data_IF_458562914433
#
_entry.id   IF_458562914433
#
_cell.length_a   1.000
_cell.length_b   1.000
_cell.length_c   1.000
_cell.angle_alpha   90.00
_cell.angle_beta   90.00
_cell.angle_gamma   90.00
#
_symmetry.space_group_name_H-M   'P 1'
#
loop_
_entity.id
_entity.type
_entity.pdbx_description
1 polymer ?
#
# COMPACT_ATOMS: atom_id res chain seq x y z
N UNK A 1 19.98 37.78 -31.23
CA UNK A 1 19.99 36.68 -31.28
C UNK A 1 19.18 35.39 -31.34
N UNK A 2 19.41 33.83 -31.82
CA UNK A 2 18.17 33.83 -32.25
C UNK A 2 17.62 33.30 -31.10
N UNK A 3 16.42 32.76 -31.06
CA UNK A 3 15.65 32.23 -30.04
C UNK A 3 15.31 30.76 -30.07
N UNK A 4 16.60 30.09 -29.21
CA UNK A 4 16.37 28.42 -29.17
C UNK A 4 15.24 27.94 -29.04
N UNK A 5 14.58 28.56 -28.14
CA UNK A 5 13.25 27.55 -27.96
C UNK A 5 12.15 27.66 -29.31
N UNK A 6 12.47 29.02 -30.51
CA UNK A 6 11.53 29.34 -31.82
C UNK A 6 12.11 28.25 -32.74
N UNK A 7 13.22 27.76 -32.38
CA UNK A 7 13.97 27.10 -33.03
C UNK A 7 13.68 25.43 -33.13
N UNK A 8 13.50 25.10 -32.04
CA UNK A 8 13.21 23.16 -31.74
C UNK A 8 11.89 23.20 -31.75
N UNK A 9 10.41 24.73 -31.47
CA UNK A 9 9.46 23.94 -31.74
C UNK A 9 9.23 23.88 -33.55
N UNK A 10 9.76 25.14 -34.46
CA UNK A 10 9.87 25.08 -35.60
C UNK A 10 10.39 24.02 -35.98
N UNK A 11 11.45 23.39 -35.59
CA UNK A 11 12.19 21.68 -36.08
C UNK A 11 11.09 20.87 -35.52
N UNK A 12 10.55 20.81 -34.33
CA UNK A 12 9.28 19.74 -34.41
C UNK A 12 8.38 20.09 -35.31
N UNK A 13 7.72 21.24 -35.12
CA UNK A 13 6.32 21.51 -36.31
C UNK A 13 6.93 20.58 -37.97
N UNK A 14 8.02 21.27 -38.27
CA UNK A 14 8.32 20.34 -39.66
C UNK A 14 8.66 19.04 -39.89
N UNK A 15 9.24 18.29 -38.68
CA UNK A 15 9.08 16.95 -38.70
C UNK A 15 7.90 16.72 -38.42
N UNK A 16 6.60 16.99 -37.85
CA UNK A 16 5.66 16.35 -37.85
C UNK A 16 4.70 16.54 -39.14
N UNK A 17 4.79 17.52 -39.51
CA UNK A 17 4.42 18.16 -41.08
C UNK A 17 4.92 16.59 -41.83
N UNK A 18 6.29 16.87 -41.78
CA UNK A 18 7.17 15.88 -42.90
C UNK A 18 6.53 14.13 -42.81
N UNK A 19 6.18 14.02 -41.33
CA UNK A 19 5.40 12.64 -41.43
C UNK A 19 4.37 12.61 -41.16
N UNK A 20 3.37 13.57 -41.65
CA UNK A 20 2.18 13.58 -42.15
C UNK A 20 1.23 13.85 -41.04
N UNK A 21 1.75 14.12 -39.85
CA UNK A 21 1.26 14.33 -37.99
C UNK A 21 1.02 15.70 -38.22
N UNK A 22 -0.24 16.17 -38.96
CA UNK A 22 -1.10 17.75 -38.97
C UNK A 22 -1.42 17.95 -37.62
N UNK A 23 -2.39 17.22 -37.50
CA UNK A 23 -2.59 16.78 -36.05
C UNK A 23 -2.20 17.16 -34.69
N UNK A 24 -0.75 16.94 -34.74
CA UNK A 24 -0.10 16.98 -33.76
C UNK A 24 0.24 18.60 -33.92
N UNK A 25 0.42 19.51 -35.13
CA UNK A 25 0.58 20.81 -35.18
C UNK A 25 -0.97 21.27 -34.65
N UNK A 26 -1.69 20.79 -34.82
CA UNK A 26 -2.97 21.94 -35.04
C UNK A 26 -3.31 21.78 -32.95
N UNK A 27 -2.79 20.62 -32.51
CA UNK A 27 -2.67 20.72 -30.99
C UNK A 27 -1.63 21.51 -29.98
N UNK A 28 -0.73 22.19 -30.82
CA UNK A 28 0.56 22.68 -30.23
C UNK A 28 -0.30 24.26 -30.64
N UNK A 29 -1.33 24.75 -31.28
CA UNK A 29 -1.82 25.54 -31.32
C UNK A 29 -1.82 26.33 -33.16
N UNK A 30 -1.73 25.56 -33.88
CA UNK A 30 -1.18 26.13 -35.08
C UNK A 30 -2.16 25.82 -36.14
N UNK A 31 -2.59 27.14 -36.53
CA UNK A 31 -3.66 27.24 -37.64
C UNK A 31 -3.60 26.91 -38.82
N UNK A 32 -4.32 26.08 -39.54
CA UNK A 32 -4.12 25.29 -40.71
C UNK A 32 -3.25 26.12 -42.07
N UNK A 33 -3.69 27.50 -41.71
CA UNK A 33 -3.89 28.56 -42.77
C UNK A 33 -1.84 29.04 -42.83
N UNK A 34 -1.60 28.81 -41.48
CA UNK A 34 0.16 29.04 -41.12
C UNK A 34 1.08 27.46 -41.56
N UNK A 35 -0.15 26.80 -40.87
CA UNK A 35 0.47 25.49 -41.98
C UNK A 35 1.01 25.39 -43.09
N UNK A 36 0.08 25.97 -44.09
CA UNK A 36 -0.01 25.73 -45.25
C UNK A 36 1.49 26.86 -45.79
N UNK A 37 1.53 27.66 -45.29
CA UNK A 37 2.71 29.05 -45.24
C UNK A 37 3.63 28.76 -44.91
N UNK A 38 3.61 27.97 -43.95
CA UNK A 38 4.71 26.99 -43.19
C UNK A 38 5.69 26.42 -44.42
N UNK A 39 5.03 25.99 -45.32
CA UNK A 39 5.77 25.37 -46.63
C UNK A 39 6.78 25.91 -46.81
N UNK A 40 6.70 27.30 -47.27
CA UNK A 40 7.58 28.27 -47.87
C UNK A 40 8.67 28.52 -47.09
N UNK A 41 9.61 28.34 -48.01
CA UNK A 41 11.36 28.70 -47.20
C UNK A 41 11.94 30.20 -46.84
N UNK A 42 10.62 30.70 -47.44
CA UNK A 42 10.83 32.82 -47.28
C UNK A 42 10.56 32.83 -45.56
N UNK A 43 8.87 31.90 -45.04
CA UNK A 43 8.52 31.81 -43.90
C UNK A 43 9.33 31.44 -43.03
N UNK A 44 9.75 29.95 -43.29
CA UNK A 44 10.86 29.39 -42.53
C UNK A 44 11.77 30.49 -42.03
N UNK A 45 12.25 30.95 -42.81
CA UNK A 45 13.75 31.93 -42.69
C UNK A 45 13.33 32.75 -42.15
N UNK A 46 12.02 33.77 -41.75
CA UNK A 46 11.36 35.12 -41.03
C UNK A 46 11.39 34.47 -39.44
N UNK A 47 10.86 33.20 -39.37
CA UNK A 47 10.37 32.61 -38.41
C UNK A 47 11.33 32.25 -37.13
N UNK A 48 12.54 31.73 -37.59
CA UNK A 48 13.81 31.07 -37.75
C UNK A 48 14.83 32.63 -37.03
N UNK A 49 14.73 33.55 -38.23
CA UNK A 49 15.41 34.81 -37.73
C UNK A 49 14.60 35.75 -36.99
N UNK A 50 13.71 35.66 -36.68
CA UNK A 50 12.73 36.44 -35.81
C UNK A 50 13.80 36.60 -34.03
N UNK A 51 13.88 37.43 -33.42
CA UNK A 51 14.15 38.15 -32.40
C UNK A 51 13.31 38.12 -31.38
N UNK A 52 11.60 37.75 -31.58
CA UNK A 52 10.48 37.77 -31.04
C UNK A 52 10.35 36.82 -30.68
N UNK A 53 10.28 35.93 -29.66
CA UNK A 53 9.48 34.61 -29.62
C UNK A 53 8.24 34.74 -29.38
N UNK A 54 7.78 33.84 -30.41
CA UNK A 54 6.12 33.87 -31.06
C UNK A 54 6.17 32.21 -30.30
N UNK A 55 6.44 32.04 -29.30
CA UNK A 55 6.35 30.26 -28.59
C UNK A 55 6.54 30.84 -27.19
N UNK A 56 5.42 30.09 -26.42
CA UNK A 56 5.20 30.35 -24.98
C UNK A 56 5.01 28.78 -24.53
N UNK A 57 6.08 28.34 -23.71
CA UNK A 57 6.19 26.89 -23.20
C UNK A 57 5.60 26.90 -21.89
N UNK A 58 4.68 26.15 -21.39
CA UNK A 58 4.15 26.13 -20.15
C UNK A 58 4.76 24.75 -19.61
N UNK A 59 5.14 24.42 -18.55
CA UNK A 59 4.90 23.44 -17.93
C UNK A 59 3.64 23.11 -17.11
N UNK A 60 3.25 22.21 -17.60
CA UNK A 60 2.24 21.57 -16.30
C UNK A 60 3.25 20.58 -14.94
N UNK A 61 3.44 21.30 -13.41
CA UNK A 61 3.83 21.18 -12.79
C UNK A 61 3.26 19.92 -12.01
N UNK A 62 1.55 19.82 -12.31
CA UNK A 62 1.09 18.82 -12.08
C UNK A 62 0.79 17.38 -12.26
N UNK A 63 0.77 17.40 -13.55
CA UNK A 63 1.11 16.62 -14.23
C UNK A 63 2.91 16.16 -14.37
N UNK A 64 3.45 17.07 -14.17
CA UNK A 64 5.12 16.16 -14.41
C UNK A 64 5.28 16.10 -12.85
N UNK A 65 4.72 15.84 -11.95
CA UNK A 65 4.51 15.35 -10.49
C UNK A 65 4.22 14.52 -10.19
N UNK A 66 2.81 14.32 -10.87
CA UNK A 66 2.16 12.73 -10.84
C UNK A 66 2.79 12.02 -11.95
N UNK A 67 4.02 12.24 -13.24
CA UNK A 67 4.88 11.27 -13.85
C UNK A 67 6.13 10.96 -12.93
N UNK A 68 6.56 11.68 -11.92
CA UNK A 68 7.74 11.43 -11.57
C UNK A 68 7.28 10.65 -10.00
N UNK A 69 6.15 11.01 -9.44
CA UNK A 69 5.60 9.89 -8.66
C UNK A 69 5.54 8.36 -8.94
N UNK A 70 4.97 8.75 -10.25
CA UNK A 70 4.92 7.25 -10.78
C UNK A 70 6.68 7.07 -11.35
N UNK A 71 7.10 7.52 -11.38
CA UNK A 71 8.63 6.90 -11.70
C UNK A 71 9.47 6.92 -10.79
N UNK A 72 9.56 7.48 -9.22
CA UNK A 72 10.17 7.04 -8.49
C UNK A 72 9.83 6.12 -7.12
N UNK A 73 8.77 4.89 -7.58
CA UNK A 73 8.45 3.80 -6.89
C UNK A 73 9.54 3.08 -7.25
N UNK A 74 10.63 2.76 -6.47
CA UNK A 74 11.27 1.57 -7.00
C UNK A 74 10.66 0.23 -7.35
N UNK A 75 10.97 -1.02 -7.66
CA UNK A 75 10.21 -2.16 -8.35
C UNK A 75 10.35 -2.95 -7.12
N UNK A 76 11.01 -2.75 -5.89
CA UNK A 76 10.73 -3.59 -4.61
C UNK A 76 9.65 -2.71 -3.80
N UNK A 77 9.86 -1.57 -4.35
CA UNK A 77 8.60 -0.80 -3.05
C UNK A 77 6.94 -1.69 -4.00
N UNK A 78 6.88 -1.41 -5.15
CA UNK A 78 5.90 -1.86 -5.81
C UNK A 78 5.83 -3.69 -5.48
N UNK A 79 6.54 -4.09 -5.55
CA UNK A 79 6.55 -5.58 -4.88
C UNK A 79 5.98 -5.83 -3.61
N UNK A 80 6.82 -4.95 -3.20
CA UNK A 80 6.25 -4.78 -1.39
C UNK A 80 4.73 -4.19 -1.11
N UNK A 81 3.89 -3.56 -1.99
CA UNK A 81 2.68 -3.02 -1.73
C UNK A 81 1.28 -3.95 -2.07
N UNK A 82 2.36 -4.99 -3.40
CA UNK A 82 1.30 -5.70 -3.95
C UNK A 82 1.46 -7.12 -3.09
N UNK A 83 2.41 -7.51 -2.61
CA UNK A 83 2.85 -8.41 -1.29
C UNK A 83 1.85 -7.98 0.11
N UNK A 84 1.90 -6.91 0.36
CA UNK A 84 0.97 -6.44 1.54
C UNK A 84 -0.27 -6.14 1.33
N UNK A 85 -0.76 -5.98 -0.14
CA UNK A 85 -2.22 -5.96 -0.16
C UNK A 85 -2.84 -7.77 -0.40
N UNK A 86 -2.28 -8.49 -0.85
CA UNK A 86 -2.37 -9.73 -1.17
C UNK A 86 -2.80 -10.56 0.54
N UNK A 87 -1.75 -9.85 1.54
CA UNK A 87 -2.18 -10.68 3.12
C UNK A 87 -3.01 -9.62 3.44
N UNK A 88 -3.88 -8.78 3.04
CA UNK A 88 -5.03 -8.06 3.65
C UNK A 88 -4.68 -6.73 4.62
N UNK A 89 -3.48 -6.15 3.77
CA UNK A 89 -3.05 -4.68 4.55
C UNK A 89 -4.33 -3.92 4.19
N UNK A 90 -4.40 -3.11 5.15
CA UNK A 90 -5.25 -1.98 5.55
C UNK A 90 -5.03 -0.47 3.95
N UNK A 91 -5.63 0.52 4.54
CA UNK A 91 -5.28 1.54 3.33
C UNK A 91 -4.71 2.54 4.37
N UNK A 92 -5.29 2.40 5.43
CA UNK A 92 -4.43 3.07 6.87
C UNK A 92 -3.10 2.60 6.60
N UNK A 93 -2.75 1.49 6.58
CA UNK A 93 -0.94 0.68 6.52
C UNK A 93 -0.21 1.26 5.49
N UNK A 94 -0.85 1.06 4.22
CA UNK A 94 -0.39 1.28 2.85
C UNK A 94 -0.12 2.92 2.81
N UNK A 95 -0.88 4.03 3.46
CA UNK A 95 -1.07 4.98 3.72
C UNK A 95 0.50 5.60 4.41
N UNK A 96 0.42 5.14 5.48
CA UNK A 96 2.05 4.97 6.53
C UNK A 96 3.04 4.47 6.52
N UNK A 97 2.96 3.54 5.35
CA UNK A 97 4.24 2.75 5.27
C UNK A 97 4.41 3.31 3.64
N UNK A 98 3.68 3.95 2.68
CA UNK A 98 4.57 4.01 1.46
C UNK A 98 3.78 4.85 0.64
N UNK A 99 3.04 5.54 1.69
CA UNK A 99 2.38 7.32 0.86
C UNK A 99 0.76 7.25 0.33
N UNK A 100 0.53 5.73 -0.01
CA UNK A 100 -0.51 5.77 -1.44
C UNK A 100 -1.89 6.26 -0.44
N UNK A 101 -2.18 7.35 -1.31
CA UNK A 101 -3.98 7.56 -1.19
C UNK A 101 -4.59 6.66 -1.00
N UNK A 102 -5.68 6.68 -0.49
CA UNK A 102 -7.50 6.08 -0.62
C UNK A 102 -7.61 5.28 -2.16
N UNK A 103 -7.53 6.20 -2.98
CA UNK A 103 -7.72 6.32 -4.11
C UNK A 103 -7.08 4.99 -4.77
N UNK A 104 -5.68 5.59 -4.90
CA UNK A 104 -4.48 4.16 -5.33
C UNK A 104 -4.91 2.93 -4.78
N UNK A 105 -4.75 3.13 -3.20
CA UNK A 105 -5.04 1.50 -2.76
C UNK A 105 -6.35 1.04 -3.41
N UNK A 106 -7.38 1.36 -3.85
CA UNK A 106 -9.12 0.90 -3.88
C UNK A 106 -8.67 0.59 -5.66
N UNK A 107 -7.45 1.64 -6.31
CA UNK A 107 -7.07 1.06 -7.51
C UNK A 107 -5.96 -0.04 -7.97
N UNK A 108 -5.59 -0.49 -6.96
CA UNK A 108 -4.41 -1.28 -6.95
C UNK A 108 -5.06 -2.57 -6.28
N UNK A 109 -5.87 -2.55 -5.39
CA UNK A 109 -6.56 -3.88 -5.31
C UNK A 109 -7.43 -4.30 -6.26
N UNK A 110 -8.33 -3.45 -6.66
CA UNK A 110 -8.79 -4.03 -8.32
C UNK A 110 -8.19 -4.44 -9.31
N UNK A 111 -7.05 -4.07 -9.44
CA UNK A 111 -5.73 -4.30 -10.27
C UNK A 111 -5.15 -6.03 -10.21
N UNK A 112 -5.14 -6.04 -8.92
CA UNK A 112 -4.67 -7.55 -8.34
C UNK A 112 -6.17 -8.19 -8.10
N UNK A 113 -6.83 -7.88 -8.11
CA UNK A 113 -8.18 -8.67 -7.80
C UNK A 113 -8.67 -8.93 -6.26
N UNK A 114 -8.32 -8.10 -5.65
CA UNK A 114 -8.08 -8.52 -4.00
C UNK A 114 -9.50 -8.03 -3.59
N UNK A 115 -10.61 -8.78 -3.02
CA UNK A 115 -11.40 -8.30 -2.61
C UNK A 115 -10.71 -7.73 -1.06
N UNK A 116 -11.46 -6.83 -0.63
CA UNK A 116 -11.25 -6.24 1.00
C UNK A 116 -11.87 -7.49 2.07
N UNK A 117 -11.62 -8.46 2.71
CA UNK A 117 -11.74 -8.94 3.49
C UNK A 117 -12.93 -8.53 4.15
N UNK A 118 -14.12 -8.55 4.69
CA UNK A 118 -15.22 -7.86 5.32
C UNK A 118 -15.40 -8.69 6.32
N UNK A 119 -15.50 -8.60 7.71
CA UNK A 119 -15.39 -9.11 9.10
C UNK A 119 -14.51 -9.33 10.34
N UNK A 120 -15.54 -9.42 11.26
CA UNK A 120 -15.38 -9.58 12.54
C UNK A 120 -13.91 -10.85 12.88
N UNK A 121 -12.72 -10.88 12.87
CA UNK A 121 -12.16 -11.74 13.45
C UNK A 121 -12.83 -12.53 14.87
N UNK A 122 -12.35 -14.11 14.95
CA UNK A 122 -12.31 -14.54 15.81
C UNK A 122 -11.29 -14.21 16.94
N UNK A 123 -11.74 -14.20 18.14
CA UNK A 123 -10.25 -13.97 18.97
C UNK A 123 -8.96 -14.89 18.90
N UNK A 124 -7.63 -14.44 18.78
CA UNK A 124 -6.88 -14.96 19.09
C UNK A 124 -7.06 -16.28 19.85
N UNK A 125 -6.75 -17.52 19.41
CA UNK A 125 -6.92 -18.95 20.41
C UNK A 125 -5.54 -18.36 21.04
N UNK A 126 -5.26 -19.15 21.98
CA UNK A 126 -3.70 -18.75 22.89
C UNK A 126 -2.63 -19.56 22.01
N UNK A 127 -2.82 -20.62 21.45
CA UNK A 127 -2.11 -21.71 20.94
C UNK A 127 -1.74 -20.86 19.88
N UNK A 128 -2.49 -19.78 19.16
CA UNK A 128 -2.14 -19.28 17.71
C UNK A 128 -1.29 -17.95 18.00
N UNK A 129 -1.51 -17.26 19.24
CA UNK A 129 -1.30 -16.27 19.84
C UNK A 129 0.53 -16.86 20.18
N UNK A 130 0.65 -17.58 20.94
CA UNK A 130 2.23 -18.21 21.09
C UNK A 130 2.79 -18.68 19.52
N UNK A 131 2.27 -19.08 18.92
CA UNK A 131 2.80 -20.03 17.55
C UNK A 131 3.52 -18.10 16.94
N UNK A 132 2.51 -17.41 16.60
CA UNK A 132 2.98 -15.96 16.43
C UNK A 132 4.04 -15.26 17.17
N UNK A 133 4.11 -15.54 18.09
CA UNK A 133 5.00 -14.42 19.21
C UNK A 133 6.48 -15.41 18.45
N UNK A 134 6.61 -16.81 18.79
CA UNK A 134 7.58 -17.69 18.54
C UNK A 134 8.43 -17.20 16.85
N UNK A 135 7.27 -17.39 16.28
CA UNK A 135 7.57 -17.28 14.88
C UNK A 135 8.20 -15.38 14.58
N UNK A 136 7.49 -14.65 15.02
CA UNK A 136 7.70 -13.06 14.91
C UNK A 136 9.20 -13.35 15.80
N UNK A 137 9.11 -13.10 17.02
CA UNK A 137 10.58 -13.33 18.03
C UNK A 137 11.82 -13.50 16.97
N UNK A 138 11.45 -14.94 16.45
CA UNK A 138 12.74 -15.84 15.74
C UNK A 138 12.99 -14.83 14.42
N UNK A 139 12.69 -14.69 13.60
CA UNK A 139 12.41 -13.49 12.41
C UNK A 139 12.88 -11.89 12.90
N UNK A 140 12.52 -11.54 14.04
CA UNK A 140 13.39 -10.43 14.17
C UNK A 140 14.83 -10.71 14.80
N UNK A 141 15.12 -11.57 15.87
CA UNK A 141 16.30 -12.13 16.18
C UNK A 141 17.29 -12.04 14.56
N UNK A 142 16.85 -12.73 13.68
CA UNK A 142 17.90 -13.69 12.23
C UNK A 142 17.88 -12.50 11.36
N UNK A 143 16.85 -11.39 10.93
CA UNK A 143 16.72 -9.85 10.08
C UNK A 143 17.59 -9.16 11.15
N UNK A 144 17.99 -9.22 11.82
CA UNK A 144 18.59 -8.07 13.39
C UNK A 144 17.95 -7.07 12.98
N UNK A 145 16.32 -6.47 13.10
CA UNK A 145 15.61 -5.41 13.19
C UNK A 145 16.03 -4.54 14.52
N UNK A 146 17.13 -3.41 14.67
CA UNK A 146 17.32 -2.42 15.34
C UNK A 146 16.25 -1.67 15.66
N UNK A 147 15.32 -1.24 14.57
CA UNK A 147 14.02 -0.14 14.82
C UNK A 147 13.07 -0.58 14.62
N UNK A 148 12.15 -0.90 15.93
CA UNK A 148 10.69 -1.07 15.96
C UNK A 148 9.83 0.10 15.89
N UNK A 149 10.38 1.14 15.57
CA UNK A 149 9.66 2.56 15.17
C UNK A 149 9.10 2.23 13.82
N UNK A 150 8.10 2.06 13.09
CA UNK A 150 7.62 2.06 11.98
C UNK A 150 8.63 1.53 10.63
N UNK A 151 8.56 0.56 11.15
CA UNK A 151 9.92 0.43 10.18
C UNK A 151 9.23 -0.37 9.25
N UNK A 152 9.63 -0.15 7.70
CA UNK A 152 9.56 -1.14 6.54
C UNK A 152 10.01 -2.67 6.58
N UNK A 153 11.04 -2.57 7.74
CA UNK A 153 11.41 -3.92 7.85
C UNK A 153 10.87 -4.83 8.73
N UNK A 154 9.90 -4.15 9.89
CA UNK A 154 9.40 -4.69 10.95
C UNK A 154 7.54 -5.11 9.42
N UNK A 155 7.69 -3.96 8.91
CA UNK A 155 6.38 -4.81 7.86
C UNK A 155 6.62 -5.87 7.14
N UNK A 156 7.91 -6.04 6.69
CA UNK A 156 8.55 -7.16 6.01
C UNK A 156 8.21 -8.37 6.92
N UNK A 157 8.72 -8.32 7.66
CA UNK A 157 8.99 -9.41 9.25
C UNK A 157 7.46 -9.75 9.22
N UNK A 158 6.45 -9.01 9.41
CA UNK A 158 5.62 -8.94 9.66
C UNK A 158 4.27 -9.78 8.53
N UNK A 159 4.72 -9.41 7.17
CA UNK A 159 4.79 -10.28 6.40
C UNK A 159 4.96 -11.49 6.14
N UNK A 160 6.21 -11.70 6.18
CA UNK A 160 7.04 -13.23 6.02
C UNK A 160 6.08 -13.59 7.17
N UNK A 161 6.25 -13.89 8.44
CA UNK A 161 5.04 -14.17 9.62
C UNK A 161 3.82 -14.51 8.71
N UNK A 162 2.94 -13.64 8.25
CA UNK A 162 1.80 -13.92 7.48
C UNK A 162 1.77 -14.79 6.52
N UNK A 163 2.60 -14.80 5.65
CA UNK A 163 2.74 -15.62 4.75
C UNK A 163 2.91 -17.23 5.10
N UNK A 164 3.85 -17.60 6.13
CA UNK A 164 4.29 -18.79 6.85
C UNK A 164 2.62 -19.55 7.46
N UNK A 165 2.00 -18.70 8.02
CA UNK A 165 1.11 -18.96 9.15
C UNK A 165 -0.31 -19.21 7.93
N UNK A 166 -0.24 -18.06 6.74
CA UNK A 166 -1.32 -18.63 5.75
C UNK A 166 -0.73 -19.75 4.39
N UNK A 167 0.51 -20.24 4.76
CA UNK A 167 0.95 -21.48 3.63
C UNK A 167 0.34 -22.59 4.20
N UNK A 168 -0.30 -23.48 3.15
CA UNK A 168 -1.12 -24.54 3.45
C UNK A 168 0.12 -25.69 3.75
N UNK A 169 0.66 -25.74 5.26
CA UNK A 169 1.28 -26.99 5.90
C UNK A 169 0.38 -27.83 6.38
N UNK A 170 0.12 -29.16 5.75
CA UNK A 170 -0.23 -29.94 6.65
C UNK A 170 -1.58 -30.52 6.02
N UNK A 171 -1.86 -31.82 5.76
CA UNK A 171 -2.71 -32.82 5.13
C UNK A 171 -3.81 -32.88 5.74
N UNK A 172 -4.56 -31.58 6.30
CA UNK A 172 -5.62 -31.48 6.84
C UNK A 172 -6.38 -30.46 6.43
N UNK A 173 -7.35 -30.47 5.08
CA UNK A 173 -7.59 -29.23 4.59
C UNK A 173 -9.17 -29.41 5.30
N UNK A 174 -9.48 -29.01 6.69
CA UNK A 174 -10.53 -28.51 7.17
C UNK A 174 -10.76 -27.20 6.38
N UNK A 175 -11.93 -27.26 5.87
CA UNK A 175 -12.41 -26.02 4.85
C UNK A 175 -12.90 -24.77 5.61
N UNK A 176 -12.07 -24.82 6.62
CA UNK A 176 -12.50 -23.64 7.58
C UNK A 176 -11.30 -22.53 8.24
N UNK A 177 -9.75 -22.97 8.31
CA UNK A 177 -8.39 -22.47 8.29
C UNK A 177 -8.48 -20.99 7.21
N UNK A 178 -8.96 -20.43 7.72
CA UNK A 178 -9.06 -18.71 7.88
C UNK A 178 -7.74 -18.03 7.60
N UNK A 179 -7.37 -17.36 6.79
CA UNK A 179 -6.01 -17.21 6.14
C UNK A 179 -5.85 -15.53 7.04
N UNK A 180 -5.06 -16.13 8.19
CA UNK A 180 -5.24 -14.82 9.17
C UNK A 180 -4.59 -13.44 7.85
N UNK A 181 -5.12 -12.30 8.16
CA UNK A 181 -5.27 -10.69 7.64
C UNK A 181 -3.70 -10.02 8.31
N UNK A 182 -2.82 -9.57 7.46
CA UNK A 182 -1.58 -8.60 7.88
C UNK A 182 -1.83 -7.63 8.89
N UNK A 183 -3.10 -6.97 8.73
CA UNK A 183 -3.42 -6.20 9.75
C UNK A 183 -3.83 -6.53 11.07
N UNK A 184 -4.53 -7.74 11.28
CA UNK A 184 -4.01 -8.25 12.45
C UNK A 184 -3.38 -8.76 13.22
N UNK A 185 -2.11 -9.49 12.43
CA UNK A 185 -0.67 -9.48 13.13
C UNK A 185 -0.20 -8.12 13.62
N UNK A 186 -0.50 -7.46 12.66
CA UNK A 186 0.51 -5.73 12.43
C UNK A 186 -0.03 -5.41 13.99
N UNK A 187 -1.46 -5.53 14.06
CA UNK A 187 -2.18 -4.86 15.66
C UNK A 187 -1.61 -5.69 16.86
N UNK A 188 -1.42 -7.15 16.73
CA UNK A 188 -1.19 -7.86 17.36
C UNK A 188 0.43 -7.40 18.42
N UNK A 189 1.59 -7.15 16.67
CA UNK A 189 2.83 -7.21 17.30
C UNK A 189 2.67 -5.68 17.83
N UNK A 190 2.36 -4.67 17.43
CA UNK A 190 2.26 -3.32 17.87
C UNK A 190 1.46 -3.09 19.32
N UNK A 191 0.18 -4.52 19.43
CA UNK A 191 0.23 -4.63 21.12
C UNK A 191 1.25 -4.76 22.22
N UNK A 192 1.94 -5.66 21.30
CA UNK A 192 3.60 -6.20 22.35
C UNK A 192 4.19 -5.36 22.41
N UNK A 193 4.63 -4.53 21.60
CA UNK A 193 5.47 -3.46 21.49
C UNK A 193 5.35 -2.70 22.98
N UNK A 194 4.28 -1.76 21.99
CA UNK A 194 3.02 -0.84 23.16
C UNK A 194 3.17 -1.80 25.01
N UNK A 195 2.66 -2.85 25.25
CA UNK A 195 3.36 -3.76 26.63
C UNK A 195 4.42 -3.73 26.29
N UNK A 196 5.52 -3.40 26.08
CA UNK A 196 7.25 -3.84 26.43
C UNK A 196 7.52 -5.31 26.37
N UNK A 197 6.87 -6.21 26.04
CA UNK A 197 7.56 -7.34 25.47
C UNK A 197 8.46 -7.81 24.82
N UNK A 198 8.67 -6.81 24.19
CA UNK A 198 9.88 -7.04 22.73
C UNK A 198 10.14 -5.34 22.95
N UNK A 199 11.97 -5.27 22.89
CA UNK A 199 13.14 -6.13 22.80
C UNK A 199 12.91 -6.85 23.98
N UNK A 200 13.04 -8.08 23.86
CA UNK A 200 13.30 -9.37 25.16
C UNK A 200 13.99 -9.37 26.01
N UNK A 201 13.65 -8.66 27.27
CA UNK A 201 15.07 -8.39 28.23
C UNK A 201 16.09 -8.68 28.17
N UNK A 202 17.60 -8.48 27.83
CA UNK A 202 18.87 -9.77 27.78
C UNK A 202 19.38 -9.49 28.95
N UNK A 203 18.91 -10.64 29.68
CA UNK A 203 19.12 -10.87 30.72
C UNK A 203 18.09 -10.87 32.17
N UNK A 204 18.17 -12.28 32.43
CA UNK A 204 17.02 -12.93 33.12
C UNK A 204 15.55 -12.63 33.38
N UNK A 205 15.12 -14.24 33.62
CA UNK A 205 13.02 -14.26 33.90
C UNK A 205 12.15 -13.85 32.60
N UNK A 206 12.27 -14.37 31.68
CA UNK A 206 10.89 -14.45 30.73
C UNK A 206 9.67 -15.56 32.00
N UNK A 207 9.22 -15.19 32.31
CA UNK A 207 8.10 -15.70 32.95
C UNK A 207 6.55 -15.35 32.65
N UNK A 208 6.26 -17.00 32.19
CA UNK A 208 5.14 -17.39 31.25
C UNK A 208 3.98 -16.98 31.73
N UNK A 209 3.94 -16.93 33.36
CA UNK A 209 3.41 -15.82 34.17
C UNK A 209 2.03 -14.16 33.59
N UNK A 210 3.27 -13.59 33.00
CA UNK A 210 2.53 -12.42 32.55
C UNK A 210 1.34 -12.27 31.53
N UNK A 211 1.33 -13.57 31.06
CA UNK A 211 0.52 -13.33 29.67
C UNK A 211 -1.00 -14.23 30.66
N UNK A 212 -1.22 -14.14 32.04
CA UNK A 212 -2.82 -14.64 32.68
C UNK A 212 -3.20 -13.37 33.44
N UNK A 213 -2.49 -12.06 33.40
CA UNK A 213 -3.20 -11.12 33.89
C UNK A 213 -4.09 -10.32 33.34
N UNK A 214 -4.48 -10.69 31.88
CA UNK A 214 -5.73 -10.35 31.16
C UNK A 214 -6.61 -10.60 30.49
N UNK A 215 -6.37 -12.36 31.35
CA UNK A 215 -7.79 -13.33 31.30
C UNK A 215 -8.68 -13.56 33.06
N UNK A 216 -8.88 -12.27 33.55
CA UNK A 216 -9.78 -11.81 34.28
C UNK A 216 -10.31 -10.69 34.73
N UNK A 217 -11.44 -10.72 33.86
CA UNK A 217 -13.01 -9.40 34.37
C UNK A 217 -14.24 -9.83 33.47
N UNK A 218 -14.66 -11.24 33.75
CA UNK A 218 -15.82 -11.45 33.44
C UNK A 218 -16.34 -12.57 34.58
N UNK A 219 -16.57 -12.03 35.81
CA UNK A 219 -17.66 -13.14 36.52
C UNK A 219 -17.90 -12.32 37.93
N UNK A 220 -18.82 -11.61 38.30
CA UNK A 220 -19.69 -11.13 39.13
C UNK A 220 -20.85 -10.90 38.45
N UNK A 221 -21.97 -12.06 38.40
CA UNK A 221 -23.46 -11.60 39.72
C UNK A 221 -24.18 -12.89 39.24
N UNK A 222 -23.37 -13.99 40.20
CA UNK A 222 -24.54 -15.17 40.10
C UNK A 222 -24.78 -14.74 41.45
N UNK A 223 -26.34 -14.54 41.86
CA UNK A 223 -26.88 -15.10 43.20
C UNK A 223 -28.49 -15.47 42.98
N UNK A 224 -29.06 -16.23 43.95
CA UNK A 224 -29.59 -17.85 43.69
C UNK A 224 -30.74 -18.06 43.69
N UNK A 225 -30.95 -19.17 43.44
CA UNK A 225 -32.08 -20.12 43.54
C UNK A 225 -32.89 -19.72 44.79
N UNK A 226 -34.19 -20.20 43.99
CA UNK A 226 -35.83 -20.02 45.22
C UNK A 226 -36.16 -21.49 44.78
N UNK A 227 -36.63 -23.06 44.92
CA UNK A 227 -37.30 -24.10 44.66
C UNK A 227 -38.48 -23.70 45.43
N UNK A 228 -40.08 -24.04 43.98
CA UNK A 228 -40.51 -24.68 44.97
C UNK A 228 -41.42 -25.46 44.25
N UNK A 229 -41.64 -26.53 44.42
CA UNK A 229 -42.24 -27.87 43.38
C UNK A 229 -44.18 -28.05 43.68
N UNK A 230 -44.54 -29.21 43.32
CA UNK A 230 -46.35 -29.24 43.08
C UNK A 230 -46.86 -28.69 41.44
N UNK A 231 -47.49 -29.16 40.82
CA UNK A 231 -47.94 -30.49 40.55
C UNK A 231 -49.20 -30.50 39.94
N UNK A 232 -49.64 -31.78 39.12
CA UNK A 232 -50.26 -32.05 38.40
C UNK A 232 -51.72 -31.09 37.77
N UNK A 233 -52.31 -30.89 36.58
CA UNK A 233 -53.20 -32.27 36.35
C UNK A 233 -53.60 -31.82 34.96
N UNK A 234 -54.22 -32.38 34.44
CA UNK A 234 -54.67 -33.23 32.66
C UNK A 234 -56.16 -32.23 32.77
N UNK A 235 -55.90 -31.31 31.63
CA UNK A 235 -56.94 -31.60 30.49
C UNK A 235 -56.69 -30.77 29.14
#
# INVERSE_FOLDING_TARGET
>A
MKSPINEAILSQILHNMRNGQLRRCIEMGLEPEILAQLQQPSVLSLLLNTPVSWCTVTIDGEILKKLLTGAERSNEEVRMIERALRLGATTQMLQQFFGLSPQDVALQRMIIGVTARRGRWREFSEEMDALLWYRWTHLMSEHQVVELEDSVQLLDIAMLVAEELNSPQGSDADEGSESLSLAIIWNRIQTWIKEGLYPPAHGNSWSPRKLQLVASNHQRQQQPVVTSAEGDSEL
#
